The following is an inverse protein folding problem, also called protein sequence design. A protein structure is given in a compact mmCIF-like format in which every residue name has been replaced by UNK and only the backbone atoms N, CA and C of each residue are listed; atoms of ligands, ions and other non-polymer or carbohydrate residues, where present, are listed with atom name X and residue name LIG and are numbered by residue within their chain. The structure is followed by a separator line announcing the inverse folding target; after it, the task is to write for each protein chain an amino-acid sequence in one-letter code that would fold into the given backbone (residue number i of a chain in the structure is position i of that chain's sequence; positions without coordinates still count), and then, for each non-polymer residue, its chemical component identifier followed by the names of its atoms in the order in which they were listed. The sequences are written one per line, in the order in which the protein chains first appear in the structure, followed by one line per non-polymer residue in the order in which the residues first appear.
data_IF_829087195353
#
_entry.id   IF_829087195353
#
_cell.length_a   1.000
_cell.length_b   1.000
_cell.length_c   1.000
_cell.angle_alpha   90.00
_cell.angle_beta   90.00
_cell.angle_gamma   90.00
#
_symmetry.space_group_name_H-M   'P 1'
#
loop_
_entity.id
_entity.type
_entity.pdbx_description
1 polymer ?
#
# COMPACT_ATOMS: atom_id res chain seq x y z
N UNK A 1 20.48 -21.53 -31.01
CA UNK A 1 20.44 -22.47 -29.46
C UNK A 1 21.61 -22.95 -28.94
N UNK A 2 22.58 -23.85 -29.85
CA UNK A 2 23.79 -24.25 -29.59
C UNK A 2 24.83 -23.03 -28.61
N UNK A 3 24.86 -22.25 -29.39
CA UNK A 3 25.50 -20.87 -28.62
C UNK A 3 25.54 -20.46 -27.03
N UNK A 4 24.19 -20.28 -27.02
CA UNK A 4 23.98 -20.59 -25.49
C UNK A 4 24.00 -21.27 -24.31
N UNK A 5 23.64 -22.45 -25.06
CA UNK A 5 24.47 -23.77 -24.35
C UNK A 5 26.20 -23.96 -24.14
N UNK A 6 26.81 -23.42 -25.22
CA UNK A 6 28.13 -23.38 -25.08
C UNK A 6 28.77 -22.20 -24.22
N UNK A 7 27.99 -20.91 -24.08
CA UNK A 7 28.30 -20.14 -23.26
C UNK A 7 28.00 -19.83 -21.87
N UNK A 8 26.96 -21.14 -21.49
CA UNK A 8 26.72 -21.87 -20.25
C UNK A 8 27.78 -22.64 -19.62
N UNK A 9 28.19 -23.61 -20.23
CA UNK A 9 29.03 -24.25 -20.12
C UNK A 9 30.90 -23.85 -19.76
N UNK A 10 31.07 -22.63 -20.68
CA UNK A 10 31.91 -21.42 -20.15
C UNK A 10 31.94 -21.32 -19.01
N UNK A 11 30.89 -20.67 -18.66
CA UNK A 11 30.66 -19.81 -17.13
C UNK A 11 31.09 -21.09 -15.74
N UNK A 12 29.93 -21.98 -16.44
CA UNK A 12 29.96 -23.16 -15.58
C UNK A 12 31.88 -24.08 -15.50
N UNK A 13 32.46 -23.68 -15.71
CA UNK A 13 33.88 -24.18 -15.82
C UNK A 13 34.94 -23.27 -15.27
N UNK A 14 34.18 -22.61 -15.25
CA UNK A 14 35.39 -21.25 -14.40
C UNK A 14 35.32 -20.94 -12.89
N UNK A 15 34.03 -21.15 -12.33
CA UNK A 15 33.78 -21.46 -10.99
C UNK A 15 33.97 -22.87 -10.44
N UNK A 16 34.61 -23.32 -9.35
CA UNK A 16 34.59 -24.01 -8.48
C UNK A 16 33.63 -25.31 -9.08
N UNK A 17 33.99 -26.72 -9.27
CA UNK A 17 32.90 -27.29 -9.57
C UNK A 17 32.42 -27.65 -7.66
N UNK A 18 31.16 -27.10 -8.26
CA UNK A 18 30.32 -27.38 -6.89
C UNK A 18 30.52 -28.88 -6.38
N UNK A 19 30.39 -29.88 -5.34
CA UNK A 19 30.01 -31.10 -5.03
C UNK A 19 29.09 -31.16 -5.28
N UNK A 20 28.25 -32.40 -5.85
CA UNK A 20 26.81 -32.95 -6.28
C UNK A 20 25.93 -32.45 -4.76
N UNK A 21 26.34 -32.91 -3.74
CA UNK A 21 25.91 -32.48 -2.40
C UNK A 21 25.51 -30.80 -2.49
N UNK A 22 26.26 -29.94 -2.31
CA UNK A 22 26.04 -28.85 -2.97
C UNK A 22 24.85 -28.05 -3.83
N UNK A 23 24.73 -28.89 -4.95
CA UNK A 23 24.47 -28.52 -5.95
C UNK A 23 23.18 -28.92 -5.89
N UNK A 24 22.76 -30.25 -5.15
CA UNK A 24 21.40 -30.62 -4.70
C UNK A 24 20.85 -29.47 -3.22
N UNK A 25 22.01 -29.24 -2.89
CA UNK A 25 21.27 -28.46 -1.57
C UNK A 25 20.49 -27.24 -2.30
N UNK A 26 21.02 -26.26 -3.17
CA UNK A 26 21.24 -25.09 -3.65
C UNK A 26 19.47 -25.25 -4.68
N UNK A 27 19.45 -26.39 -5.50
CA UNK A 27 18.20 -27.03 -5.92
C UNK A 27 17.30 -26.70 -4.80
N UNK A 28 17.28 -27.48 -3.89
CA UNK A 28 16.15 -27.96 -2.94
C UNK A 28 15.77 -26.18 -2.09
N UNK A 29 17.07 -25.74 -1.80
CA UNK A 29 16.71 -23.96 -1.43
C UNK A 29 16.19 -23.30 -2.84
N UNK A 30 16.30 -23.45 -3.88
CA UNK A 30 15.98 -22.50 -5.12
C UNK A 30 14.03 -23.15 -5.06
N UNK A 31 14.29 -24.56 -4.74
CA UNK A 31 12.59 -25.16 -4.66
C UNK A 31 11.98 -24.53 -3.78
N UNK A 32 12.42 -24.34 -2.72
CA UNK A 32 11.94 -23.87 -1.32
C UNK A 32 11.48 -21.88 -1.50
N UNK A 33 12.36 -21.45 -1.81
CA UNK A 33 12.40 -19.51 -2.20
C UNK A 33 11.08 -19.50 -2.99
N UNK A 34 10.89 -20.55 -4.32
CA UNK A 34 10.27 -20.48 -5.03
C UNK A 34 9.06 -20.80 -4.89
N UNK A 35 8.57 -21.70 -4.31
CA UNK A 35 7.44 -22.06 -3.07
C UNK A 35 7.01 -20.79 -2.32
N UNK A 36 7.92 -20.08 -1.66
CA UNK A 36 7.87 -18.85 -0.71
C UNK A 36 6.86 -17.76 -1.49
N UNK A 37 8.00 -18.01 -2.66
CA UNK A 37 7.22 -16.65 -3.80
C UNK A 37 5.87 -16.76 -3.92
N UNK A 38 5.66 -17.80 -4.56
CA UNK A 38 4.12 -18.28 -4.66
C UNK A 38 3.50 -17.81 -4.02
N UNK A 39 3.26 -18.57 -2.52
CA UNK A 39 2.93 -18.56 -1.53
C UNK A 39 2.53 -16.83 -1.04
N UNK A 40 3.91 -15.93 -0.96
CA UNK A 40 3.71 -14.63 -0.48
C UNK A 40 2.78 -13.88 -2.22
N UNK A 41 2.82 -14.14 -3.06
CA UNK A 41 2.47 -13.40 -3.98
C UNK A 41 0.65 -13.90 -4.19
N UNK A 42 0.16 -15.28 -3.84
CA UNK A 42 -1.19 -15.59 -3.27
C UNK A 42 -1.59 -14.78 -2.06
N UNK A 43 -0.71 -14.30 -0.85
CA UNK A 43 -1.10 -13.52 0.04
C UNK A 43 -1.48 -12.09 -0.48
N UNK A 44 -0.50 -11.58 -1.21
CA UNK A 44 -0.73 -10.06 -2.06
C UNK A 44 -1.86 -9.92 -2.25
N UNK A 45 -2.50 -11.12 -3.49
CA UNK A 45 -3.39 -11.36 -4.04
C UNK A 45 -4.46 -11.45 -3.69
N UNK A 46 -4.46 -11.66 -2.07
CA UNK A 46 -5.70 -12.11 -1.74
C UNK A 46 -6.24 -11.05 -0.38
N UNK A 47 -5.03 -9.80 -0.16
CA UNK A 47 -4.90 -9.06 0.39
C UNK A 47 -5.55 -7.61 -0.34
N UNK A 48 -4.66 -7.67 -2.07
CA UNK A 48 -5.24 -6.64 -2.70
C UNK A 48 -7.10 -7.16 -2.94
N UNK A 49 -7.41 -8.02 -3.12
CA UNK A 49 -9.02 -8.48 -3.26
C UNK A 49 -9.68 -8.01 -1.88
N UNK A 50 -8.93 -8.37 -0.71
CA UNK A 50 -9.57 -7.47 0.53
C UNK A 50 -10.00 -6.24 0.48
N UNK A 51 -8.87 -5.59 0.26
CA UNK A 51 -8.48 -3.85 -0.06
C UNK A 51 -9.33 -3.42 -0.72
N UNK A 52 -9.68 -4.11 -2.20
CA UNK A 52 -10.89 -3.56 -3.37
C UNK A 52 -12.45 -3.69 -2.75
N UNK A 53 -12.78 -4.97 -1.65
CA UNK A 53 -13.84 -4.72 -0.86
C UNK A 53 -14.44 -4.17 -0.29
N UNK A 54 -13.58 -3.69 0.77
CA UNK A 54 -13.80 -2.92 1.82
C UNK A 54 -13.40 -1.13 1.03
N UNK A 55 -12.95 -0.89 -0.25
CA UNK A 55 -12.88 0.23 -0.94
C UNK A 55 -14.90 0.52 -1.45
N UNK A 56 -15.16 -0.55 -2.17
CA UNK A 56 -16.53 -0.70 -2.49
C UNK A 56 -17.71 -0.38 -1.34
N UNK A 57 -17.24 -1.15 -0.68
CA UNK A 57 -18.61 -0.79 0.32
C UNK A 57 -18.18 0.62 1.57
N UNK A 58 -16.89 0.95 1.74
CA UNK A 58 -16.90 2.31 1.35
C UNK A 58 -17.50 3.54 0.69
N UNK A 59 -17.34 2.64 -0.36
CA UNK A 59 -17.71 3.54 -1.90
C UNK A 59 -19.72 3.82 -2.04
N UNK A 60 -20.13 2.89 -1.56
CA UNK A 60 -21.36 2.53 -1.16
C UNK A 60 -22.28 3.27 -0.04
N UNK A 61 -21.63 3.55 0.42
CA UNK A 61 -22.27 4.62 1.61
C UNK A 61 -22.10 6.02 1.07
N UNK A 62 -21.43 6.47 0.15
CA UNK A 62 -21.75 7.85 -0.02
C UNK A 62 -22.87 8.08 -1.46
N UNK A 63 -22.64 9.33 -1.82
CA UNK A 63 -23.70 9.49 -3.07
C UNK A 63 -23.15 8.77 -4.13
N UNK A 64 -23.83 7.82 -5.26
CA UNK A 64 -23.30 6.82 -6.38
C UNK A 64 -22.93 7.54 -7.36
N UNK A 65 -23.22 9.06 -7.49
CA UNK A 65 -22.79 9.64 -8.84
C UNK A 65 -21.25 10.47 -8.24
N UNK A 66 -21.14 10.93 -6.90
CA UNK A 66 -20.26 11.81 -6.92
C UNK A 66 -19.34 12.07 -5.35
N UNK A 67 -19.48 10.51 -4.81
CA UNK A 67 -18.78 10.37 -3.91
C UNK A 67 -18.53 10.62 -2.64
N UNK A 68 -18.02 10.72 -1.59
CA UNK A 68 -17.28 11.57 -1.05
C UNK A 68 -17.12 13.42 -1.14
N UNK A 69 -17.67 13.68 -0.42
CA UNK A 69 -17.17 15.28 -0.94
C UNK A 69 -15.91 15.91 -0.68
N UNK A 70 -15.08 15.77 0.89
CA UNK A 70 -13.61 16.05 0.83
C UNK A 70 -12.92 15.05 0.48
N UNK A 71 -12.92 14.51 -0.30
CA UNK A 71 -11.98 13.20 -0.74
C UNK A 71 -11.84 12.55 -2.19
N UNK A 72 -10.78 12.59 -2.72
CA UNK A 72 -11.39 12.00 -4.00
C UNK A 72 -10.16 10.64 -3.94
N UNK A 73 -10.32 9.44 -4.14
CA UNK A 73 -9.55 7.89 -3.86
C UNK A 73 -8.65 8.61 -2.65
N UNK A 74 -7.59 8.45 -3.10
CA UNK A 74 -6.23 9.13 -1.74
C UNK A 74 -6.11 10.16 -1.71
N UNK A 75 -6.71 11.10 -2.04
CA UNK A 75 -5.92 12.58 -1.94
C UNK A 75 -7.21 13.55 -1.48
N UNK A 76 -7.35 14.68 -1.06
CA UNK A 76 -8.69 15.69 -0.82
C UNK A 76 -9.15 15.80 -1.97
N UNK A 77 -10.30 16.23 -1.90
CA UNK A 77 -11.29 17.11 -2.99
C UNK A 77 -11.12 18.16 -3.10
N UNK A 78 -11.18 19.32 -4.08
CA UNK A 78 -11.00 20.81 -4.31
C UNK A 78 -11.70 21.33 -3.14
N UNK A 79 -13.11 20.57 -3.01
CA UNK A 79 -13.77 21.44 -1.69
C UNK A 79 -13.06 20.46 -0.28
N UNK A 80 -12.36 19.33 -0.27
CA UNK A 80 -11.50 19.05 0.77
C UNK A 80 -10.53 20.26 0.92
N UNK A 81 -9.75 20.55 0.27
CA UNK A 81 -8.45 21.35 0.03
C UNK A 81 -9.30 22.71 0.73
N UNK A 82 -10.13 23.42 -0.08
CA UNK A 82 -10.93 24.76 0.33
C UNK A 82 -10.92 24.78 2.14
N UNK A 83 -11.98 23.53 2.37
CA UNK A 83 -12.18 23.44 3.66
C UNK A 83 -10.84 23.99 4.60
N UNK A 84 -9.77 22.90 4.46
CA UNK A 84 -8.18 23.10 5.13
C UNK A 84 -7.72 25.13 4.92
N UNK A 85 -7.70 25.34 4.23
CA UNK A 85 -6.90 26.90 3.79
C UNK A 85 -7.84 27.88 4.46
N UNK A 86 -9.41 27.64 4.40
CA UNK A 86 -9.97 28.91 4.59
C UNK A 86 -11.08 28.85 5.96
N UNK A 87 -10.51 27.20 6.53
CA UNK A 87 -11.98 27.17 7.91
C UNK A 87 -10.29 26.83 9.12
N UNK A 88 -10.23 27.40 9.98
CA UNK A 88 -9.49 26.98 11.29
C UNK A 88 -10.53 25.94 11.63
N UNK A 89 -11.52 25.78 11.98
CA UNK A 89 -12.47 25.01 12.56
C UNK A 89 -14.06 24.76 11.61
N UNK A 90 -14.05 23.40 11.15
CA UNK A 90 -15.40 23.28 10.82
C UNK A 90 -16.37 22.16 11.40
N UNK A 91 -17.84 22.35 11.37
CA UNK A 91 -18.67 20.93 12.05
C UNK A 91 -19.37 21.45 11.24
N UNK A 92 -20.49 20.64 11.37
CA UNK A 92 -21.89 20.27 10.48
C UNK A 92 -22.67 21.75 10.82
N UNK A 93 -23.26 22.25 11.86
CA UNK A 93 -24.08 23.07 12.14
C UNK A 93 -23.21 24.04 13.45
N UNK A 94 -23.47 25.12 13.65
CA UNK A 94 -23.28 25.99 14.57
C UNK A 94 -23.38 26.02 15.69
N UNK A 95 -23.99 25.33 15.99
CA UNK A 95 -25.01 24.57 16.98
C UNK A 95 -23.80 23.94 17.79
N UNK A 96 -23.46 22.85 16.89
CA UNK A 96 -22.43 21.99 18.13
C UNK A 96 -21.36 22.78 18.82
N UNK A 97 -20.86 24.02 18.27
CA UNK A 97 -20.22 24.82 19.09
C UNK A 97 -20.64 24.99 20.56
N UNK A 98 -21.89 24.97 21.24
CA UNK A 98 -22.53 24.94 22.01
C UNK A 98 -22.44 23.87 23.18
N UNK A 99 -21.75 23.13 22.56
CA UNK A 99 -21.61 21.79 23.23
C UNK A 99 -19.79 21.87 23.72
N UNK A 100 -19.60 23.17 23.45
CA UNK A 100 -18.20 23.24 23.93
C UNK A 100 -17.79 24.51 25.14
N UNK A 101 -17.59 24.89 26.19
CA UNK A 101 -16.96 25.85 26.70
C UNK A 101 -16.68 26.94 25.86
N UNK A 102 -17.12 28.45 26.16
CA UNK A 102 -17.00 29.17 25.46
C UNK A 102 -15.16 29.91 25.47
N UNK A 103 -14.73 29.67 26.64
CA UNK A 103 -13.54 29.87 26.64
C UNK A 103 -12.15 28.16 25.99
N UNK A 104 -12.95 27.61 24.71
CA UNK A 104 -12.33 25.92 24.50
C UNK A 104 -11.30 26.71 23.77
N UNK A 105 -10.15 26.21 23.72
CA UNK A 105 -9.12 25.99 22.87
C UNK A 105 -9.28 24.65 22.16
N UNK A 106 -8.88 25.19 20.77
CA UNK A 106 -9.38 24.18 19.95
C UNK A 106 -7.57 24.24 19.13
N UNK A 107 -7.30 22.87 19.55
CA UNK A 107 -6.14 22.88 18.95
C UNK A 107 -6.01 21.35 17.38
N UNK A 108 -5.52 22.19 16.52
CA UNK A 108 -5.19 20.89 15.34
C UNK A 108 -4.36 19.81 15.65
N UNK A 109 -4.51 18.35 15.43
CA UNK A 109 -3.58 17.27 15.76
C UNK A 109 -2.57 17.97 14.40
N UNK A 110 -1.13 16.98 15.00
CA UNK A 110 0.33 17.35 14.24
C UNK A 110 -0.18 16.63 12.95
N UNK A 111 0.40 17.36 12.04
CA UNK A 111 0.20 17.18 10.75
C UNK A 111 1.63 16.21 10.24
N UNK A 112 1.87 15.34 9.79
CA UNK A 112 2.76 14.51 9.12
C UNK A 112 3.34 14.44 7.61
N UNK A 113 4.29 14.70 7.23
CA UNK A 113 4.79 14.93 5.85
C UNK A 113 5.12 13.04 5.73
N UNK A 114 5.19 12.63 4.67
CA UNK A 114 5.26 11.91 4.40
C UNK A 114 6.46 10.92 4.47
N UNK A 115 7.30 11.36 4.83
CA UNK A 115 8.86 10.83 5.30
C UNK A 115 8.84 11.09 6.72
N UNK A 116 8.31 11.65 7.66
CA UNK A 116 8.14 11.85 8.73
C UNK A 116 7.96 10.44 9.51
N UNK A 117 8.53 9.68 10.00
CA UNK A 117 8.97 8.87 10.62
C UNK A 117 9.56 8.84 12.44
#
# INVERSE_FOLDING_TARGET
REALEAGRDTKLTRYRSLPPEDLKALDDRLAALTGEEHNLDRQLTANLLAIRAIELEIRQRFNPFWGPLCKVDSELSRFGDQMGDFACVYTARVSNLLFYPPDKYFLSPEEFLPHEL
#
